data_IF_145688441270
#
_entry.id   IF_145688441270
#
_cell.length_a   1.000
_cell.length_b   1.000
_cell.length_c   1.000
_cell.angle_alpha   90.00
_cell.angle_beta   90.00
_cell.angle_gamma   90.00
#
_symmetry.space_group_name_H-M   'P 1'
#
loop_
_entity.id
_entity.type
_entity.pdbx_description
1 polymer ?
#
# COMPACT_ATOMS: atom_id res chain seq x y z
N UNK A 1 28.26 13.44 -6.69
CA UNK A 1 29.55 14.33 -6.23
C UNK A 1 29.39 14.06 -4.35
N UNK A 2 30.18 14.05 -3.89
CA UNK A 2 30.17 14.45 -2.42
C UNK A 2 31.22 15.64 -2.45
N UNK A 3 30.02 16.31 -2.05
CA UNK A 3 30.59 18.21 -1.73
C UNK A 3 29.55 19.14 -1.04
N UNK A 4 29.75 19.94 -0.44
CA UNK A 4 28.90 20.56 0.20
C UNK A 4 27.62 21.36 -0.82
N UNK A 5 26.65 21.34 0.08
CA UNK A 5 25.72 22.28 -0.88
C UNK A 5 25.94 23.86 -0.78
N UNK A 6 25.84 24.43 -2.30
CA UNK A 6 26.04 25.58 -2.56
C UNK A 6 24.60 26.45 -2.27
N UNK A 7 23.55 26.40 -2.96
CA UNK A 7 22.66 26.26 -3.15
C UNK A 7 21.54 25.69 -3.79
N UNK A 8 20.27 26.14 -3.33
CA UNK A 8 19.17 25.32 -5.03
C UNK A 8 18.84 26.22 -5.68
N UNK A 9 18.77 25.23 -6.60
CA UNK A 9 18.97 25.47 -8.51
C UNK A 9 17.57 26.99 -8.61
N UNK A 10 18.02 27.66 -9.44
CA UNK A 10 17.39 28.58 -10.14
C UNK A 10 16.98 29.64 -8.83
N UNK A 11 17.89 29.60 -7.54
CA UNK A 11 18.01 30.42 -6.08
C UNK A 11 19.09 31.51 -6.73
N UNK A 12 19.10 32.84 -6.38
CA UNK A 12 19.60 33.82 -7.08
C UNK A 12 21.08 34.28 -6.20
N UNK A 13 22.13 33.91 -6.49
CA UNK A 13 23.43 34.42 -6.09
C UNK A 13 24.62 35.62 -6.91
N UNK A 14 25.50 35.54 -5.70
CA UNK A 14 25.78 36.34 -5.81
C UNK A 14 27.48 36.58 -6.70
N UNK A 15 27.93 37.42 -7.61
CA UNK A 15 29.12 37.20 -8.28
C UNK A 15 29.65 38.37 -8.55
N UNK A 16 31.22 38.81 -7.71
CA UNK A 16 31.97 39.78 -7.85
C UNK A 16 33.20 39.57 -9.31
N UNK A 17 33.10 40.56 -10.15
CA UNK A 17 34.24 40.83 -11.08
C UNK A 17 35.04 41.66 -11.10
N UNK A 18 36.50 41.55 -11.17
CA UNK A 18 37.18 42.62 -10.81
C UNK A 18 38.26 42.88 -12.47
N UNK A 19 38.10 43.74 -12.95
CA UNK A 19 38.91 43.86 -14.56
C UNK A 19 40.11 44.69 -13.89
N UNK A 20 40.91 43.52 -14.91
CA UNK A 20 42.61 43.48 -13.87
C UNK A 20 43.29 44.32 -15.39
N UNK A 21 44.42 44.82 -14.93
CA UNK A 21 45.73 44.98 -16.17
C UNK A 21 46.48 43.62 -16.08
N UNK A 22 47.62 44.12 -17.52
CA UNK A 22 48.49 43.15 -17.72
C UNK A 22 49.47 42.65 -16.33
N UNK A 23 49.78 43.59 -15.03
CA UNK A 23 50.42 43.40 -14.27
C UNK A 23 49.41 42.47 -13.43
N UNK A 24 48.15 42.54 -13.53
CA UNK A 24 47.48 42.28 -12.52
C UNK A 24 46.89 42.59 -11.46
N UNK A 25 46.74 44.11 -11.85
CA UNK A 25 46.71 45.63 -10.87
C UNK A 25 44.78 45.76 -11.23
N UNK A 26 43.93 45.86 -10.42
CA UNK A 26 42.55 46.72 -10.79
C UNK A 26 42.37 47.88 -11.34
N UNK A 27 41.97 47.63 -12.83
CA UNK A 27 41.31 49.39 -13.33
C UNK A 27 40.67 49.74 -13.05
N UNK A 28 40.87 50.91 -12.43
CA UNK A 28 39.16 51.47 -11.85
C UNK A 28 39.12 52.51 -12.97
N UNK A 29 39.70 52.48 -14.02
CA UNK A 29 38.45 53.63 -15.29
C UNK A 29 37.40 52.14 -15.59
N UNK A 30 37.65 51.01 -15.75
CA UNK A 30 36.88 50.10 -16.85
C UNK A 30 35.11 50.64 -16.22
N UNK A 31 34.77 50.23 -16.95
CA UNK A 31 32.94 50.41 -16.86
C UNK A 31 33.00 52.08 -16.82
N UNK A 32 33.77 52.95 -16.73
CA UNK A 32 33.45 54.67 -16.78
C UNK A 32 33.92 54.84 -18.07
N UNK A 33 33.98 54.23 -19.03
CA UNK A 33 34.06 54.92 -20.53
C UNK A 33 33.15 55.27 -21.17
N UNK A 34 33.29 56.59 -22.23
CA UNK A 34 32.00 57.51 -22.93
C UNK A 34 30.92 56.34 -22.99
N UNK A 35 31.32 55.12 -23.48
CA UNK A 35 29.81 54.29 -23.57
C UNK A 35 30.44 52.92 -22.50
N UNK A 36 29.81 53.16 -21.38
CA UNK A 36 30.23 52.03 -20.13
C UNK A 36 30.48 50.39 -20.76
N UNK A 37 31.55 50.08 -20.28
CA UNK A 37 31.37 48.70 -20.42
C UNK A 37 30.46 48.07 -19.47
N UNK A 38 30.55 46.65 -19.76
CA UNK A 38 29.63 45.47 -19.06
C UNK A 38 30.30 44.45 -19.19
N UNK A 39 29.82 43.27 -18.29
CA UNK A 39 30.46 42.29 -17.76
C UNK A 39 29.41 41.10 -18.25
N UNK A 40 29.49 40.01 -19.46
CA UNK A 40 28.56 38.59 -19.72
C UNK A 40 29.63 37.80 -18.82
N UNK A 41 28.64 36.71 -18.22
CA UNK A 41 28.87 35.58 -17.41
C UNK A 41 28.49 34.45 -18.44
N UNK A 42 29.24 33.69 -18.69
CA UNK A 42 28.98 32.73 -19.45
C UNK A 42 29.44 30.96 -18.20
N UNK A 43 28.41 30.10 -18.45
CA UNK A 43 29.03 28.46 -17.91
C UNK A 43 29.32 27.77 -17.99
N UNK A 44 30.41 26.86 -17.69
CA UNK A 44 30.42 26.03 -18.08
C UNK A 44 30.47 24.59 -16.90
N UNK A 45 29.48 23.32 -17.36
CA UNK A 45 29.16 22.42 -16.68
C UNK A 45 30.36 21.43 -16.54
N UNK A 46 30.60 21.43 -14.78
CA UNK A 46 31.73 20.53 -14.62
C UNK A 46 30.83 19.34 -14.15
N UNK A 47 30.17 19.27 -13.26
CA UNK A 47 28.86 18.01 -13.46
C UNK A 47 28.06 18.22 -13.06
N UNK A 48 27.24 17.15 -13.75
CA UNK A 48 27.05 15.67 -14.29
C UNK A 48 27.83 16.12 -15.35
N UNK A 49 28.59 14.96 -15.82
CA UNK A 49 29.59 15.26 -17.56
C UNK A 49 28.38 14.74 -18.52
N UNK A 50 28.44 15.38 -19.23
CA UNK A 50 27.32 15.21 -20.49
C UNK A 50 25.70 15.35 -19.95
N UNK A 51 25.25 16.40 -18.91
CA UNK A 51 24.62 17.03 -17.99
C UNK A 51 23.71 18.47 -18.98
N UNK A 52 22.78 18.63 -18.91
CA UNK A 52 21.95 19.82 -19.28
C UNK A 52 22.92 21.09 -18.45
N UNK A 53 23.54 22.48 -19.92
CA UNK A 53 23.72 23.20 -18.86
C UNK A 53 22.92 24.48 -19.58
N UNK A 54 22.00 24.54 -18.81
CA UNK A 54 21.58 26.54 -19.55
C UNK A 54 22.14 27.65 -18.91
N UNK A 55 21.64 28.30 -19.64
CA UNK A 55 22.40 29.84 -19.57
C UNK A 55 22.84 30.12 -18.08
N UNK A 56 23.37 30.99 -17.51
CA UNK A 56 23.47 31.64 -16.05
C UNK A 56 22.34 32.89 -16.64
N UNK A 57 21.59 33.20 -16.23
CA UNK A 57 20.69 34.47 -15.81
C UNK A 57 21.22 35.42 -15.04
N UNK A 58 20.71 36.21 -15.08
CA UNK A 58 20.04 38.18 -14.38
C UNK A 58 19.01 38.68 -14.52
N UNK A 59 18.45 39.57 -13.50
CA UNK A 59 17.59 40.25 -13.90
C UNK A 59 17.91 41.88 -14.26
N UNK A 60 19.28 41.91 -13.23
CA UNK A 60 19.77 42.92 -13.51
C UNK A 60 21.42 43.26 -13.67
N UNK A 61 21.87 41.94 -13.62
CA UNK A 61 23.22 41.86 -13.63
C UNK A 61 24.39 42.24 -12.94
N UNK A 62 25.33 42.33 -13.62
CA UNK A 62 26.23 43.65 -12.70
C UNK A 62 26.05 45.06 -12.55
N UNK A 63 26.07 45.70 -11.43
CA UNK A 63 25.88 47.43 -10.91
C UNK A 63 27.20 48.17 -11.62
N UNK A 64 27.35 49.08 -11.27
CA UNK A 64 28.25 49.94 -11.78
C UNK A 64 29.66 49.34 -11.02
N UNK A 65 30.60 49.69 -11.79
CA UNK A 65 31.83 49.35 -11.57
C UNK A 65 32.90 50.58 -10.33
N UNK A 66 33.21 50.19 -9.34
CA UNK A 66 33.83 51.29 -8.21
C UNK A 66 35.00 50.06 -8.31
N UNK A 67 36.16 51.51 -8.48
CA UNK A 67 37.68 50.62 -8.20
C UNK A 67 37.98 49.59 -9.01
N UNK A 68 37.77 49.41 -10.44
CA UNK A 68 37.35 48.04 -11.34
C UNK A 68 36.71 46.77 -10.54
N UNK A 69 36.17 46.90 -10.01
CA UNK A 69 35.05 46.05 -9.40
C UNK A 69 33.47 46.22 -9.55
N UNK A 70 32.96 44.99 -10.06
CA UNK A 70 31.81 44.86 -9.79
C UNK A 70 31.15 44.31 -9.16
N UNK A 71 29.35 43.77 -8.58
CA UNK A 71 29.05 42.57 -8.36
C UNK A 71 27.87 42.99 -8.54
N UNK A 72 27.52 41.58 -9.48
CA UNK A 72 25.55 41.53 -9.29
C UNK A 72 25.12 40.70 -8.57
N UNK A 73 24.20 40.55 -8.00
CA UNK A 73 23.57 39.41 -6.80
C UNK A 73 22.17 38.68 -7.20
N UNK A 74 21.85 38.81 -8.56
CA UNK A 74 20.27 38.04 -8.87
C UNK A 74 20.85 37.26 -10.06
N UNK A 75 22.00 36.55 -10.29
CA UNK A 75 22.73 35.63 -11.00
C UNK A 75 21.97 34.08 -10.55
N UNK A 76 21.10 33.28 -11.73
CA UNK A 76 20.57 32.65 -11.21
C UNK A 76 21.15 30.76 -12.30
N UNK A 77 21.03 29.74 -12.04
CA UNK A 77 21.49 28.82 -12.59
C UNK A 77 20.06 27.71 -12.28
N UNK A 78 19.34 27.52 -13.53
CA UNK A 78 18.26 26.75 -12.99
C UNK A 78 18.27 24.97 -13.20
N UNK A 79 19.62 24.80 -13.00
CA UNK A 79 19.79 23.00 -12.82
C UNK A 79 20.72 22.57 -11.92
N UNK A 80 20.75 21.06 -11.54
CA UNK A 80 21.56 20.73 -10.44
C UNK A 80 22.80 20.39 -11.34
N UNK A 81 23.90 20.83 -10.38
CA UNK A 81 25.32 20.43 -10.87
C UNK A 81 26.39 21.07 -9.94
N UNK A 82 27.62 21.35 -10.84
CA UNK A 82 28.41 21.93 -10.33
C UNK A 82 29.15 22.79 -11.74
N UNK A 83 28.85 24.32 -12.11
CA UNK A 83 29.79 24.99 -12.96
C UNK A 83 31.38 25.66 -12.81
N UNK A 84 31.27 25.79 -13.46
CA UNK A 84 32.84 27.25 -13.35
C UNK A 84 32.18 28.36 -14.44
N UNK A 85 32.06 29.34 -13.98
CA UNK A 85 32.03 31.05 -14.72
C UNK A 85 32.88 30.87 -15.10
N UNK A 86 32.64 32.17 -16.54
CA UNK A 86 33.66 32.94 -16.99
C UNK A 86 33.52 34.40 -18.13
N UNK A 87 33.86 35.12 -17.23
CA UNK A 87 33.40 36.69 -17.41
C UNK A 87 34.10 37.24 -18.97
N UNK A 88 33.74 37.96 -19.60
CA UNK A 88 33.80 38.57 -20.67
C UNK A 88 33.46 39.82 -20.99
N UNK A 89 34.07 40.80 -21.49
CA UNK A 89 33.53 42.27 -22.55
C UNK A 89 31.86 42.27 -22.45
N UNK A 90 31.08 42.80 -22.16
CA UNK A 90 29.95 42.40 -22.76
C UNK A 90 28.92 42.62 -24.03
N UNK A 91 29.53 43.10 -25.05
CA UNK A 91 29.49 43.08 -26.13
C UNK A 91 30.59 42.99 -26.93
N UNK A 92 31.70 41.50 -26.27
CA UNK A 92 32.70 41.49 -26.76
C UNK A 92 33.56 42.41 -27.60
N UNK A 93 33.47 43.41 -27.08
CA UNK A 93 35.11 44.28 -27.96
C UNK A 93 34.60 45.71 -26.76
N UNK A 94 36.51 45.79 -26.57
CA UNK A 94 36.75 46.47 -25.57
C UNK A 94 37.77 47.88 -26.08
N UNK A 95 37.09 48.98 -26.25
CA UNK A 95 37.83 49.99 -27.07
C UNK A 95 38.41 49.71 -28.62
N UNK A 96 37.33 48.67 -29.35
CA UNK A 96 37.68 48.22 -30.24
C UNK A 96 39.10 47.62 -30.47
N UNK A 97 39.61 46.94 -29.48
CA UNK A 97 40.51 46.01 -29.29
C UNK A 97 40.03 44.84 -29.66
N UNK A 98 38.90 43.94 -29.34
CA UNK A 98 38.16 42.93 -29.51
C UNK A 98 37.74 42.33 -27.79
N UNK A 99 37.23 41.40 -28.27
CA UNK A 99 36.78 40.82 -27.11
C UNK A 99 38.04 40.49 -25.64
N UNK A 100 38.37 40.64 -24.35
CA UNK A 100 38.44 40.61 -22.97
C UNK A 100 37.72 39.49 -22.63
N UNK A 101 38.70 38.29 -22.30
CA UNK A 101 37.61 37.14 -21.45
C UNK A 101 38.70 36.95 -20.65
N UNK A 102 37.95 36.78 -18.83
CA UNK A 102 38.40 36.55 -17.98
C UNK A 102 38.95 35.52 -17.23
N UNK A 103 39.33 35.04 -16.58
CA UNK A 103 40.13 34.08 -15.88
C UNK A 103 38.75 33.38 -15.52
N UNK A 104 38.65 31.91 -15.59
CA UNK A 104 37.76 30.68 -15.51
C UNK A 104 37.91 30.89 -13.75
N UNK A 105 36.63 30.92 -13.42
CA UNK A 105 36.11 30.42 -11.94
C UNK A 105 37.09 28.95 -11.72
N UNK A 106 37.25 28.96 -10.34
CA UNK A 106 37.16 27.52 -9.18
C UNK A 106 35.40 27.12 -9.73
N UNK A 107 35.15 26.08 -9.20
CA UNK A 107 34.05 25.59 -8.99
C UNK A 107 33.10 26.55 -8.04
N UNK A 108 31.80 26.78 -8.84
CA UNK A 108 30.77 27.88 -8.39
C UNK A 108 30.12 27.29 -6.89
N UNK A 109 29.86 25.51 -6.90
CA UNK A 109 29.34 24.66 -5.39
C UNK A 109 28.86 24.12 -6.52
N UNK A 110 27.79 23.05 -5.79
CA UNK A 110 27.03 21.74 -5.80
C UNK A 110 25.12 22.69 -5.76
N UNK A 111 24.73 22.64 -6.87
CA UNK A 111 23.53 23.35 -7.00
C UNK A 111 22.67 21.54 -6.83
N UNK A 112 21.21 22.09 -5.60
CA UNK A 112 20.66 20.90 -5.36
C UNK A 112 18.97 20.91 -6.39
N UNK A 113 18.07 20.52 -6.39
CA UNK A 113 16.83 20.85 -6.83
C UNK A 113 16.54 22.20 -5.57
N UNK A 114 15.42 22.87 -5.75
CA UNK A 114 14.87 23.59 -4.87
C UNK A 114 13.69 22.78 -4.38
N UNK A 115 12.76 22.05 -4.82
CA UNK A 115 11.97 21.14 -4.15
C UNK A 115 11.74 20.02 -4.83
N UNK A 116 10.92 19.25 -4.96
CA UNK A 116 9.80 17.92 -5.58
C UNK A 116 8.54 18.53 -5.65
N UNK A 117 7.86 18.40 -6.75
CA UNK A 117 6.74 17.76 -7.15
C UNK A 117 6.21 16.99 -6.98
N UNK A 118 5.15 16.56 -6.24
CA UNK A 118 4.85 15.43 -6.09
C UNK A 118 3.46 14.78 -7.34
N UNK A 119 3.11 14.26 -7.64
CA UNK A 119 2.26 13.54 -8.72
C UNK A 119 1.91 11.99 -7.85
N UNK A 120 0.81 11.46 -7.31
CA UNK A 120 -0.12 10.44 -6.80
C UNK A 120 -0.94 9.70 -7.81
N UNK A 121 -0.70 8.38 -7.60
CA UNK A 121 -1.31 7.83 -8.07
C UNK A 121 -3.17 7.66 -7.21
N UNK A 122 -4.12 6.87 -7.91
CA UNK A 122 -5.02 6.56 -6.86
C UNK A 122 -5.54 4.76 -6.63
N UNK A 123 -4.71 4.52 -5.59
CA UNK A 123 -4.30 2.75 -5.19
C UNK A 123 -5.87 2.53 -4.69
N UNK A 124 -5.72 1.40 -4.72
CA UNK A 124 -6.69 1.00 -4.31
C UNK A 124 -6.62 -0.78 -3.40
N UNK A 125 -6.75 -1.20 -1.97
CA UNK A 125 -7.22 -2.64 -1.50
C UNK A 125 -8.29 -3.40 -2.87
N UNK A 126 -7.94 -4.43 -2.13
CA UNK A 126 -8.57 -5.59 -2.94
C UNK A 126 -9.83 -6.01 -1.91
N UNK A 127 -11.01 -6.12 -2.49
CA UNK A 127 -11.67 -6.74 -1.20
C UNK A 127 -11.57 -8.57 -0.96
N UNK A 128 -11.68 -8.58 0.37
CA UNK A 128 -11.50 -10.22 0.11
C UNK A 128 -12.55 -11.09 -0.43
N UNK A 129 -13.87 -10.57 -0.36
CA UNK A 129 -15.01 -11.39 -0.61
C UNK A 129 -15.71 -10.05 -1.64
N UNK A 130 -14.96 -9.78 -2.94
CA UNK A 130 -15.26 -8.64 -3.85
C UNK A 130 -16.90 -9.34 -4.31
N UNK A 131 -17.28 -10.15 -4.41
CA UNK A 131 -18.94 -10.58 -5.12
C UNK A 131 -20.01 -9.76 -4.08
N UNK A 132 -19.45 -10.30 -2.29
CA UNK A 132 -20.03 -9.72 -1.25
C UNK A 132 -20.03 -8.27 -0.79
N UNK A 133 -19.13 -7.62 -1.44
CA UNK A 133 -18.49 -6.23 -1.13
C UNK A 133 -18.02 -6.11 0.58
N UNK A 134 -17.08 -7.50 0.65
CA UNK A 134 -16.84 -7.24 2.51
C UNK A 134 -15.13 -7.99 2.37
N UNK A 135 -14.88 -8.09 3.41
CA UNK A 135 -13.41 -8.44 4.07
C UNK A 135 -13.99 -8.89 5.61
N UNK A 136 -13.54 -9.99 6.14
CA UNK A 136 -13.55 -10.24 7.26
C UNK A 136 -12.37 -9.87 8.65
N UNK A 137 -12.51 -9.07 9.50
CA UNK A 137 -11.62 -9.13 10.47
C UNK A 137 -11.34 -10.29 11.15
N UNK A 138 -9.73 -9.77 10.34
CA UNK A 138 -8.79 -11.08 10.95
C UNK A 138 -8.71 -11.31 9.70
N UNK A 139 -9.24 -11.49 8.71
CA UNK A 139 -8.74 -12.15 7.05
C UNK A 139 -7.95 -10.76 6.45
N UNK A 140 -6.90 -11.28 5.60
CA UNK A 140 -5.43 -10.33 4.85
C UNK A 140 -6.28 -10.41 3.85
N UNK A 141 -5.92 -8.79 3.64
CA UNK A 141 -6.19 -7.83 2.41
C UNK A 141 -5.00 -7.77 1.76
N UNK A 142 -4.94 -7.15 -0.05
CA UNK A 142 -3.94 -6.51 -0.58
C UNK A 142 -4.16 -5.33 -1.52
N UNK A 143 -3.72 -4.93 -1.74
CA UNK A 143 -3.40 -3.44 -3.09
C UNK A 143 -4.00 -4.46 -4.47
N UNK A 144 -5.09 -4.04 -4.76
CA UNK A 144 -5.73 -4.33 -6.27
C UNK A 144 -4.88 -3.01 -7.13
N UNK A 145 -5.12 -2.60 -6.64
CA UNK A 145 -3.62 -1.41 -7.21
C UNK A 145 -2.89 -0.33 -6.39
N UNK A 146 -1.31 -0.90 -6.49
CA UNK A 146 -0.32 -0.07 -5.42
C UNK A 146 -0.41 1.09 -5.16
N UNK A 147 0.14 1.44 -4.30
CA UNK A 147 0.46 2.94 -4.15
C UNK A 147 1.46 3.63 -4.82
N UNK A 148 1.49 4.70 -5.82
CA UNK A 148 2.91 5.11 -6.22
C UNK A 148 2.79 6.43 -6.54
N UNK A 149 4.46 6.98 -5.91
CA UNK A 149 4.50 8.86 -6.19
C UNK A 149 5.64 8.94 -7.08
N UNK A 150 5.12 9.77 -8.07
CA UNK A 150 5.85 10.34 -8.93
C UNK A 150 6.40 11.57 -8.12
N UNK A 151 7.62 11.60 -8.47
CA UNK A 151 8.54 13.26 -7.97
C UNK A 151 9.42 13.61 -9.25
N UNK A 152 9.12 15.18 -9.36
CA UNK A 152 9.78 16.06 -10.33
C UNK A 152 10.40 16.92 -9.70
N UNK A 153 11.56 16.75 -9.88
CA UNK A 153 12.93 17.84 -8.77
C UNK A 153 12.61 19.21 -9.75
N UNK A 154 12.49 20.42 -9.28
CA UNK A 154 12.19 21.68 -9.20
C UNK A 154 13.44 22.65 -9.13
N UNK A 155 13.90 23.31 -9.99
CA UNK A 155 14.26 24.33 -9.35
C UNK A 155 13.31 25.70 -9.02
N UNK A 156 13.69 27.01 -8.53
CA UNK A 156 13.03 27.51 -7.79
C UNK A 156 12.64 28.68 -8.84
N UNK A 157 12.94 28.41 -10.10
CA UNK A 157 12.30 28.77 -11.50
C UNK A 157 11.29 28.33 -12.02
N UNK A 158 10.42 27.25 -10.97
CA UNK A 158 9.54 26.10 -11.84
C UNK A 158 10.08 24.80 -12.91
N UNK A 159 11.52 25.82 -13.54
CA UNK A 159 11.89 24.15 -14.32
C UNK A 159 12.26 22.99 -13.77
N UNK A 160 12.23 22.04 -14.61
CA UNK A 160 12.54 20.81 -14.37
C UNK A 160 14.72 20.67 -14.32
N UNK A 161 14.78 20.23 -12.99
CA UNK A 161 16.25 20.32 -12.97
C UNK A 161 16.86 18.72 -13.30
N UNK A 162 17.07 18.64 -15.10
CA UNK A 162 17.23 17.59 -15.54
C UNK A 162 18.63 16.30 -15.42
N UNK A 163 19.47 17.29 -14.47
CA UNK A 163 20.67 16.68 -13.83
C UNK A 163 20.32 15.89 -12.79
N UNK A 164 19.06 15.82 -12.40
CA UNK A 164 18.84 15.50 -10.67
C UNK A 164 18.87 14.00 -11.26
N UNK A 165 19.91 13.40 -11.55
CA UNK A 165 20.11 11.64 -11.36
C UNK A 165 21.90 11.33 -11.36
N UNK A 166 21.38 9.81 -11.05
CA UNK A 166 22.75 8.84 -10.85
C UNK A 166 23.29 9.52 -9.75
N UNK A 167 24.75 10.30 -9.86
CA UNK A 167 25.49 10.24 -8.55
C UNK A 167 24.93 11.64 -7.59
N UNK A 168 24.04 12.46 -8.51
CA UNK A 168 23.04 13.63 -8.02
C UNK A 168 21.59 13.39 -7.57
N UNK A 169 21.30 12.07 -7.54
CA UNK A 169 20.05 11.23 -6.86
C UNK A 169 20.57 11.13 -5.51
N UNK A 170 19.78 11.92 -4.70
CA UNK A 170 20.00 11.43 -3.46
C UNK A 170 18.55 11.17 -2.13
N UNK A 171 17.67 10.73 -3.28
CA UNK A 171 17.13 9.92 -2.27
C UNK A 171 17.00 8.14 -2.36
N UNK A 172 16.79 7.93 -1.40
CA UNK A 172 16.76 6.66 -0.38
C UNK A 172 16.47 6.65 0.20
N UNK A 173 15.65 5.10 0.66
CA UNK A 173 15.10 4.47 1.45
C UNK A 173 15.75 5.06 3.11
N UNK A 174 16.78 5.17 3.24
CA UNK A 174 17.46 6.24 4.46
C UNK A 174 16.94 7.61 4.50
N UNK A 175 16.63 7.67 3.66
CA UNK A 175 16.39 9.98 3.88
C UNK A 175 15.02 9.75 3.29
N UNK A 176 14.13 8.61 3.18
CA UNK A 176 12.26 8.56 2.69
C UNK A 176 12.09 7.86 4.19
N UNK A 177 11.14 8.68 5.09
CA UNK A 177 11.32 8.33 6.94
C UNK A 177 9.67 8.02 6.95
N UNK A 178 9.17 7.68 8.40
CA UNK A 178 8.33 7.80 8.67
C UNK A 178 6.82 6.63 8.01
N UNK A 179 7.08 6.43 7.12
CA UNK A 179 5.95 5.16 6.46
C UNK A 179 5.10 4.44 7.66
N UNK A 180 3.79 5.27 7.45
CA UNK A 180 2.76 4.80 8.47
C UNK A 180 1.70 4.60 7.61
N UNK A 181 0.99 3.21 8.30
CA UNK A 181 -0.60 3.10 7.76
C UNK A 181 -1.21 3.29 9.31
N UNK A 182 -2.60 3.51 8.66
CA UNK A 182 -2.98 4.40 10.14
C UNK A 182 -4.54 3.91 9.59
N UNK A 183 -5.52 3.17 9.96
CA UNK A 183 -6.96 2.72 10.23
C UNK A 183 -7.29 3.46 11.00
N UNK A 184 -8.80 4.30 11.07
CA UNK A 184 -9.37 5.19 11.47
C UNK A 184 -10.18 4.22 12.91
N UNK A 185 -10.62 4.67 13.96
CA UNK A 185 -10.94 3.90 15.04
C UNK A 185 -10.67 2.67 15.57
N UNK A 186 -10.03 1.95 14.60
CA UNK A 186 -9.43 0.45 14.32
C UNK A 186 -7.69 0.01 14.35
N UNK A 187 -7.22 -0.61 15.04
CA UNK A 187 -6.09 -1.25 14.65
C UNK A 187 -6.25 -2.77 13.90
N UNK A 188 -5.24 -2.18 12.38
CA UNK A 188 -3.90 -2.35 11.41
C UNK A 188 -2.72 -3.21 12.07
N UNK A 189 -2.77 -4.69 11.44
CA UNK A 189 -1.94 -5.56 11.58
C UNK A 189 -1.10 -5.15 10.41
N UNK A 190 0.09 -4.49 10.48
CA UNK A 190 0.99 -4.15 9.17
C UNK A 190 2.29 -4.80 8.92
N UNK A 191 2.02 -6.44 9.60
CA UNK A 191 3.47 -6.84 9.71
C UNK A 191 3.54 -7.90 8.30
N UNK A 192 2.56 -8.09 7.63
CA UNK A 192 2.76 -8.41 6.79
C UNK A 192 3.68 -7.31 5.34
N UNK A 193 3.63 -6.29 5.50
CA UNK A 193 3.92 -5.10 4.75
C UNK A 193 5.73 -5.39 4.64
N UNK A 194 6.75 -4.90 3.68
CA UNK A 194 7.77 -5.22 3.50
C UNK A 194 8.91 -4.11 4.04
N UNK A 195 9.25 -4.33 4.57
CA UNK A 195 10.91 -3.41 5.27
C UNK A 195 10.69 -2.30 5.02
N UNK A 196 10.54 -0.96 5.87
CA UNK A 196 11.15 0.10 4.85
C UNK A 196 12.40 0.35 4.48
N UNK A 197 13.19 -0.25 5.08
CA UNK A 197 14.28 -0.70 4.48
C UNK A 197 14.41 -0.95 2.90
N UNK A 198 13.19 -1.49 1.98
CA UNK A 198 13.42 -2.23 0.81
C UNK A 198 12.22 -1.24 -0.06
N UNK A 199 11.12 -0.89 1.30
CA UNK A 199 10.21 -0.40 0.66
C UNK A 199 9.56 0.84 1.30
N UNK A 200 9.05 2.11 0.02
CA UNK A 200 8.96 1.87 -1.24
C UNK A 200 10.31 1.43 -1.85
N UNK A 201 9.75 1.05 -3.33
CA UNK A 201 11.00 0.55 -4.33
C UNK A 201 11.69 2.27 -4.64
N UNK A 202 12.42 2.69 -4.53
CA UNK A 202 12.73 4.32 -4.88
C UNK A 202 13.64 3.86 -6.05
N UNK A 203 13.33 4.77 -7.45
CA UNK A 203 13.79 4.35 -9.01
C UNK A 203 13.88 5.70 -9.55
N UNK A 204 15.07 6.13 -9.98
CA UNK A 204 15.77 7.19 -10.36
C UNK A 204 15.23 7.09 -12.08
N UNK A 205 14.36 7.52 -12.71
CA UNK A 205 13.50 7.58 -13.59
C UNK A 205 14.84 8.07 -14.93
N UNK A 206 15.25 8.92 -14.88
CA UNK A 206 16.22 10.17 -15.70
C UNK A 206 15.01 11.82 -14.99
N UNK A 207 16.15 12.46 -16.17
CA UNK A 207 15.62 13.92 -15.86
C UNK A 207 14.76 14.64 -15.39
N UNK A 208 15.22 14.13 -14.12
CA UNK A 208 14.68 14.65 -12.69
C UNK A 208 13.66 14.71 -12.05
N UNK A 209 12.92 13.21 -12.83
CA UNK A 209 12.12 12.37 -12.39
C UNK A 209 12.13 11.09 -11.53
N UNK A 210 11.82 11.04 -10.43
CA UNK A 210 12.07 9.66 -9.15
C UNK A 210 10.66 8.75 -9.07
N UNK A 211 10.60 7.64 -8.94
CA UNK A 211 9.12 7.04 -8.33
C UNK A 211 9.23 6.42 -7.28
N UNK A 212 8.39 6.25 -6.52
CA UNK A 212 8.30 5.79 -5.33
C UNK A 212 7.21 4.45 -5.19
N UNK A 213 7.39 3.37 -5.86
CA UNK A 213 6.42 2.49 -5.82
C UNK A 213 6.43 1.33 -4.16
N UNK A 214 5.39 1.36 -4.06
CA UNK A 214 4.57 0.60 -2.56
C UNK A 214 4.37 -1.15 -3.53
N UNK A 215 5.16 -2.02 -2.08
CA UNK A 215 4.15 -2.90 -2.46
C UNK A 215 3.65 -2.93 -0.93
N UNK A 216 2.53 -4.31 -1.29
CA UNK A 216 1.13 -4.53 -0.13
C UNK A 216 2.46 -6.26 0.83
N UNK A 217 3.17 -6.46 -0.09
CA UNK A 217 3.73 -7.67 0.33
C UNK A 217 2.64 -9.14 0.74
N UNK A 218 2.63 -9.41 1.86
CA UNK A 218 1.35 -10.49 2.45
C UNK A 218 0.49 -9.98 2.64
N UNK A 219 0.11 -8.39 2.19
CA UNK A 219 -1.01 -8.02 2.80
C UNK A 219 -1.14 -7.19 4.35
N UNK A 220 -2.29 -6.68 4.25
CA UNK A 220 -2.95 -6.06 5.34
C UNK A 220 -4.15 -7.01 6.56
N UNK A 221 -4.12 -6.88 7.81
CA UNK A 221 -5.57 -7.32 8.32
C UNK A 221 -6.43 -6.57 9.38
N UNK A 222 -7.32 -6.39 9.77
CA UNK A 222 -7.52 -5.61 11.08
C UNK A 222 -7.34 -6.55 11.86
N UNK A 223 -7.36 -5.85 12.81
CA UNK A 223 -7.02 -6.80 14.17
C UNK A 223 -7.76 -7.28 15.02
N UNK A 224 -8.45 -8.60 14.81
CA UNK A 224 -9.19 -9.60 15.40
C UNK A 224 -9.22 -9.58 16.83
N UNK A 225 -10.30 -9.13 17.53
CA UNK A 225 -10.50 -8.91 18.87
C UNK A 225 -11.95 -9.77 19.53
N UNK A 226 -12.29 -8.88 20.38
CA UNK A 226 -13.98 -9.26 20.51
C UNK A 226 -15.00 -9.07 19.62
N UNK A 227 -16.25 -9.73 18.84
CA UNK A 227 -17.13 -9.62 18.25
C UNK A 227 -17.68 -7.68 18.66
N UNK A 228 -17.47 -7.32 16.65
CA UNK A 228 -18.13 -5.83 16.73
C UNK A 228 -18.58 -5.41 15.71
N UNK A 229 -19.67 -4.46 15.29
CA UNK A 229 -20.27 -3.77 14.49
C UNK A 229 -19.97 -3.92 13.42
N UNK A 230 -20.19 -4.62 11.65
CA UNK A 230 -19.66 -3.77 10.65
C UNK A 230 -19.87 -2.27 10.48
N UNK A 231 -17.96 -2.39 9.88
CA UNK A 231 -17.69 -0.52 9.89
C UNK A 231 -17.00 -0.74 8.38
N UNK A 232 -16.89 0.49 8.06
CA UNK A 232 -16.18 0.68 6.57
C UNK A 232 -14.90 1.04 7.01
N UNK A 233 -13.60 0.58 6.10
CA UNK A 233 -12.58 1.01 6.12
C UNK A 233 -11.76 2.25 6.18
N UNK A 234 -11.26 2.77 6.64
CA UNK A 234 -10.58 4.57 6.24
C UNK A 234 -9.30 3.71 6.61
N UNK A 235 -8.29 3.65 5.82
CA UNK A 235 -6.91 3.49 6.14
C UNK A 235 -6.09 4.68 5.13
N UNK A 236 -5.38 4.89 5.49
CA UNK A 236 -4.17 6.24 5.23
C UNK A 236 -2.84 5.83 5.59
N UNK A 237 -1.97 5.99 4.46
CA UNK A 237 -0.85 6.01 4.25
C UNK A 237 -0.03 7.20 4.21
N UNK A 238 0.73 7.19 4.90
CA UNK A 238 1.63 8.63 5.54
C UNK A 238 3.11 8.07 4.94
N UNK A 239 3.77 9.03 4.40
CA UNK A 239 5.47 9.09 4.35
C UNK A 239 5.71 10.43 4.29
N UNK A 240 7.15 10.20 4.92
CA UNK A 240 8.25 11.70 4.63
C UNK A 240 9.39 11.28 3.54
N UNK A 241 8.82 12.16 2.69
CA UNK A 241 9.55 12.08 1.31
C UNK A 241 11.01 13.73 1.66
N UNK A 242 12.04 12.95 1.99
CA UNK A 242 13.47 14.32 1.59
C UNK A 242 14.09 13.43 1.20
N UNK A 243 15.73 13.72 0.59
CA UNK A 243 16.87 13.56 -0.21
C UNK A 243 17.89 13.34 0.54
N UNK A 244 18.99 12.98 0.98
CA UNK A 244 20.21 13.42 1.43
C UNK A 244 20.85 14.59 1.61
N UNK A 245 20.33 15.65 0.73
CA UNK A 245 20.83 16.75 0.56
C UNK A 245 19.36 17.67 1.15
N UNK A 246 18.59 17.45 2.04
CA UNK A 246 17.44 17.81 2.69
C UNK A 246 16.25 18.30 1.70
N UNK A 247 16.45 17.98 0.26
CA UNK A 247 15.40 18.38 -0.84
C UNK A 247 13.99 17.70 -0.40
N UNK A 248 12.54 18.62 -0.14
CA UNK A 248 11.18 17.66 0.37
C UNK A 248 10.45 18.30 -0.85
N UNK A 249 9.08 18.16 -1.05
CA UNK A 249 7.63 18.75 -1.28
C UNK A 249 7.61 19.57 -0.27
N UNK A 250 6.71 20.22 -1.08
CA UNK A 250 5.90 21.24 -0.21
C UNK A 250 5.52 21.29 0.97
N UNK A 251 4.73 19.56 0.41
CA UNK A 251 3.84 19.20 1.22
C UNK A 251 4.53 17.69 2.15
N UNK A 252 4.69 18.22 2.80
CA UNK A 252 5.16 16.84 4.13
C UNK A 252 4.88 16.44 4.91
N UNK A 253 4.65 15.43 5.60
CA UNK A 253 4.44 13.65 4.55
C UNK A 253 3.58 13.87 3.49
N UNK A 254 3.71 13.27 2.64
CA UNK A 254 2.86 12.98 1.48
C UNK A 254 1.69 11.48 2.05
N UNK A 255 0.80 11.91 1.66
CA UNK A 255 -0.60 11.10 2.21
C UNK A 255 -1.18 10.61 1.12
N UNK A 256 -1.40 9.19 0.98
CA UNK A 256 -2.67 8.55 0.44
C UNK A 256 -3.89 8.23 1.16
N UNK A 257 -4.92 8.45 0.44
CA UNK A 257 -6.17 8.37 0.74
C UNK A 257 -6.75 9.39 2.36
N UNK A 258 -7.03 10.67 1.74
CA UNK A 258 -7.32 11.65 2.31
C UNK A 258 -8.35 11.41 3.51
N UNK A 259 -9.61 12.17 3.24
CA UNK A 259 -10.83 12.53 4.08
C UNK A 259 -11.25 11.25 4.34
N UNK A 260 -11.74 10.16 3.63
CA UNK A 260 -11.88 8.70 3.34
C UNK A 260 -11.15 7.57 3.26
N UNK A 261 -9.85 7.40 3.58
CA UNK A 261 -9.17 6.42 2.85
C UNK A 261 -8.68 6.19 2.11
N UNK A 262 -7.88 5.11 1.17
CA UNK A 262 -7.46 4.44 0.49
C UNK A 262 -8.62 3.67 -0.28
N UNK A 263 -9.66 3.37 -1.57
CA UNK A 263 -10.55 2.83 -1.78
C UNK A 263 -10.20 1.52 -1.85
N UNK A 264 -11.80 0.72 -1.69
CA UNK A 264 -11.58 -0.72 -2.05
C UNK A 264 -12.07 -0.63 -3.11
N UNK A 265 -12.04 -1.63 -4.34
CA UNK A 265 -12.49 -2.41 -5.29
C UNK A 265 -13.35 -2.72 -5.38
N UNK A 266 -14.68 -3.44 -4.24
CA UNK A 266 -15.46 -3.88 -4.49
C UNK A 266 -16.05 -3.85 -3.49
N UNK A 267 -15.65 -2.68 -2.28
CA UNK A 267 -16.52 -2.52 -1.01
C UNK A 267 -15.84 -2.39 -0.05
N UNK A 268 -15.30 -1.65 1.15
CA UNK A 268 -14.97 -1.38 2.34
C UNK A 268 -15.25 -2.10 3.11
N UNK A 269 -16.40 -2.46 3.37
CA UNK A 269 -17.02 -2.94 4.23
C UNK A 269 -16.15 -4.18 5.10
N UNK A 270 -15.91 -4.19 6.52
CA UNK A 270 -15.22 -4.98 7.42
C UNK A 270 -16.60 -5.88 8.40
N UNK A 271 -16.13 -6.82 8.69
CA UNK A 271 -16.99 -7.64 8.94
C UNK A 271 -16.52 -8.99 9.83
N UNK A 272 -17.31 -8.56 11.50
CA UNK A 272 -16.76 -9.42 12.46
C UNK A 272 -17.48 -10.75 12.20
N UNK A 273 -17.09 -12.08 11.12
CA UNK A 273 -17.62 -13.43 10.85
C UNK A 273 -17.21 -14.84 11.83
N UNK A 274 -18.17 -15.59 11.68
CA UNK A 274 -17.95 -16.71 12.53
C UNK A 274 -18.15 -18.39 11.62
N UNK A 275 -18.02 -19.10 11.90
CA UNK A 275 -18.43 -20.47 11.11
C UNK A 275 -19.25 -21.26 12.42
N UNK A 276 -20.26 -21.32 12.58
CA UNK A 276 -21.54 -21.87 13.23
C UNK A 276 -22.16 -23.45 12.76
N UNK A 277 -21.62 -24.33 13.47
CA UNK A 277 -22.20 -25.58 13.35
C UNK A 277 -23.12 -26.07 14.62
N UNK A 278 -24.13 -26.57 14.03
CA UNK A 278 -25.21 -26.83 14.87
C UNK A 278 -25.33 -28.55 15.14
N UNK A 279 -25.64 -28.72 16.17
CA UNK A 279 -26.05 -30.16 16.46
C UNK A 279 -27.25 -30.59 15.65
N UNK A 280 -27.51 -31.89 15.73
CA UNK A 280 -28.42 -32.45 14.84
C UNK A 280 -28.74 -33.75 14.92
N UNK A 281 -30.29 -34.21 14.83
CA UNK A 281 -31.25 -35.16 15.39
C UNK A 281 -31.52 -36.08 13.71
N UNK A 282 -31.76 -37.09 13.82
CA UNK A 282 -32.49 -38.10 12.90
C UNK A 282 -32.56 -38.96 12.77
N UNK A 283 -33.51 -39.76 12.54
CA UNK A 283 -33.49 -41.27 12.02
C UNK A 283 -32.17 -41.79 11.14
N UNK A 284 -31.38 -42.92 11.49
CA UNK A 284 -30.45 -43.26 10.65
C UNK A 284 -30.70 -44.34 9.43
N UNK A 285 -32.11 -43.71 9.23
CA UNK A 285 -33.00 -44.52 7.68
C UNK A 285 -32.86 -43.08 6.80
N UNK A 286 -32.55 -41.77 7.10
CA UNK A 286 -32.79 -40.97 6.49
C UNK A 286 -31.47 -39.85 6.54
N UNK A 287 -31.02 -39.15 5.69
CA UNK A 287 -30.15 -38.31 5.38
C UNK A 287 -30.48 -37.16 6.56
N UNK A 288 -29.43 -36.67 6.97
CA UNK A 288 -29.51 -35.99 8.18
C UNK A 288 -28.96 -34.58 7.57
N UNK A 289 -29.69 -33.48 7.50
CA UNK A 289 -29.51 -32.16 7.61
C UNK A 289 -28.52 -32.17 8.70
N UNK A 290 -27.53 -31.18 8.57
CA UNK A 290 -26.64 -30.74 9.73
C UNK A 290 -26.31 -29.31 9.61
N UNK A 291 -26.75 -28.50 10.09
CA UNK A 291 -26.74 -26.66 10.62
C UNK A 291 -25.55 -26.31 10.58
N UNK A 292 -24.71 -25.59 9.40
CA UNK A 292 -23.38 -25.62 9.33
C UNK A 292 -23.86 -24.08 8.38
N UNK A 293 -23.30 -23.08 8.87
CA UNK A 293 -23.85 -21.42 8.17
C UNK A 293 -22.51 -20.54 8.68
N UNK A 294 -22.34 -19.74 7.35
CA UNK A 294 -21.46 -18.35 7.80
C UNK A 294 -22.47 -17.93 8.49
N UNK A 295 -21.93 -16.95 9.37
CA UNK A 295 -22.61 -15.71 10.20
C UNK A 295 -22.00 -14.69 10.61
N UNK A 296 -22.63 -13.48 10.80
CA UNK A 296 -21.61 -11.83 11.03
C UNK A 296 -22.76 -11.41 12.34
N UNK A 297 -21.60 -11.20 12.71
CA UNK A 297 -21.81 -9.78 14.11
C UNK A 297 -22.48 -9.04 13.16
N UNK A 298 -23.81 -8.33 14.26
CA UNK A 298 -24.43 -7.44 13.73
C UNK A 298 -24.07 -6.49 14.90
N UNK A 299 -24.81 -6.37 16.37
CA UNK A 299 -24.62 -5.40 16.95
C UNK A 299 -24.83 -6.36 18.41
N UNK A 300 -24.74 -5.42 19.47
CA UNK A 300 -24.36 -6.10 21.05
C UNK A 300 -26.18 -6.48 21.17
N UNK A 301 -26.81 -5.97 20.38
CA UNK A 301 -28.75 -6.21 20.64
C UNK A 301 -29.13 -7.71 19.71
N UNK A 302 -28.62 -7.62 18.78
CA UNK A 302 -28.84 -8.65 17.85
C UNK A 302 -27.89 -10.20 17.80
N UNK A 303 -26.68 -9.38 18.40
CA UNK A 303 -25.50 -10.77 18.06
C UNK A 303 -25.41 -11.33 16.90
N UNK A 304 -24.72 -12.33 16.49
CA UNK A 304 -24.96 -13.25 15.15
C UNK A 304 -26.01 -13.40 14.48
N UNK A 305 -25.78 -13.37 13.16
CA UNK A 305 -27.03 -13.52 12.10
C UNK A 305 -26.28 -14.12 10.88
N UNK A 306 -27.22 -15.37 10.08
CA UNK A 306 -26.99 -15.66 8.76
C UNK A 306 -25.94 -14.48 8.19
N UNK A 307 -24.96 -15.01 7.61
CA UNK A 307 -24.15 -13.86 6.40
C UNK A 307 -24.30 -14.41 5.14
N UNK A 308 -25.39 -13.91 4.97
CA UNK A 308 -26.09 -14.13 4.07
C UNK A 308 -25.08 -13.56 1.81
N UNK A 309 -24.39 -12.07 2.54
CA UNK A 309 -23.83 -11.56 1.30
C UNK A 309 -22.44 -12.79 1.11
N UNK A 310 -21.83 -13.61 2.08
CA UNK A 310 -21.05 -14.45 1.82
C UNK A 310 -21.20 -15.32 1.05
N UNK A 311 -20.13 -15.53 -0.32
CA UNK A 311 -20.49 -16.03 -1.42
C UNK A 311 -18.92 -16.53 -1.50
N UNK A 312 -18.05 -16.33 -0.68
CA UNK A 312 -17.03 -16.42 -1.14
C UNK A 312 -15.81 -17.74 0.02
N UNK A 313 -16.03 -17.56 1.25
CA UNK A 313 -15.37 -18.32 1.79
C UNK A 313 -15.47 -20.35 1.53
N UNK A 314 -14.52 -20.39 1.58
CA UNK A 314 -13.79 -21.49 0.63
C UNK A 314 -12.80 -22.44 1.69
N UNK A 315 -12.56 -23.82 2.17
CA UNK A 315 -11.53 -24.25 2.89
C UNK A 315 -11.90 -24.62 4.60
N UNK A 316 -13.46 -24.89 4.17
CA UNK A 316 -13.91 -25.28 5.39
C UNK A 316 -14.03 -27.17 5.52
N UNK A 317 -12.67 -27.87 5.27
CA UNK A 317 -13.30 -29.02 5.71
C UNK A 317 -13.89 -29.57 7.19
N UNK A 318 -14.17 -30.99 6.87
CA UNK A 318 -15.16 -31.06 7.91
C UNK A 318 -14.28 -32.74 8.58
N UNK A 319 -14.16 -32.89 9.55
CA UNK A 319 -14.10 -34.03 10.04
C UNK A 319 -14.90 -34.58 11.12
N UNK A 320 -15.30 -35.95 11.20
CA UNK A 320 -16.13 -37.32 11.69
C UNK A 320 -15.61 -37.70 12.86
N UNK A 321 -15.77 -37.68 14.01
CA UNK A 321 -14.93 -38.26 15.24
C UNK A 321 -15.73 -38.76 16.28
N UNK A 322 -15.16 -39.09 17.57
CA UNK A 322 -15.71 -39.29 19.13
C UNK A 322 -17.18 -39.57 18.64
N UNK A 323 -16.83 -41.05 18.06
CA UNK A 323 -18.10 -41.89 17.85
C UNK A 323 -18.83 -42.21 18.61
N UNK A 324 -20.01 -42.59 18.86
CA UNK A 324 -20.49 -43.36 19.99
C UNK A 324 -22.03 -44.27 20.04
N UNK A 325 -22.33 -45.03 20.51
CA UNK A 325 -23.82 -46.09 20.53
C UNK A 325 -23.24 -47.02 19.41
N UNK A 326 -23.94 -47.38 18.56
CA UNK A 326 -23.50 -48.71 17.68
C UNK A 326 -23.63 -48.31 16.53
N UNK A 327 -23.13 -46.37 15.90
CA UNK A 327 -22.38 -45.80 15.27
C UNK A 327 -20.80 -45.63 15.14
N UNK A 328 -20.35 -46.25 13.94
CA UNK A 328 -18.89 -46.28 13.59
C UNK A 328 -17.96 -45.65 12.55
N UNK A 329 -16.87 -45.27 11.99
CA UNK A 329 -16.31 -44.81 11.08
C UNK A 329 -16.61 -45.67 10.04
N UNK A 330 -16.96 -44.65 8.98
CA UNK A 330 -17.48 -45.17 7.59
C UNK A 330 -18.39 -45.80 7.70
N UNK A 331 -19.70 -45.73 8.50
CA UNK A 331 -21.36 -45.99 8.21
C UNK A 331 -21.43 -44.58 8.47
N UNK A 332 -21.42 -43.23 8.05
CA UNK A 332 -21.88 -42.61 7.67
C UNK A 332 -20.25 -41.51 7.30
N UNK A 333 -21.38 -40.49 6.56
CA UNK A 333 -20.24 -39.58 5.61
C UNK A 333 -20.89 -38.54 4.84
N UNK A 334 -19.87 -37.29 4.70
CA UNK A 334 -21.16 -36.14 3.94
C UNK A 334 -21.26 -36.62 2.66
N UNK A 335 -22.80 -36.00 2.30
CA UNK A 335 -22.82 -36.46 1.42
C UNK A 335 -22.59 -34.93 -0.07
N UNK A 336 -21.70 -35.28 -1.14
CA UNK A 336 -20.79 -34.16 -1.45
C UNK A 336 -20.89 -35.08 -2.95
N UNK A 337 -19.89 -33.98 -3.93
CA UNK A 337 -19.46 -35.06 -5.04
C UNK A 337 -18.35 -35.83 -5.03
N UNK A 338 -18.11 -36.44 -4.07
CA UNK A 338 -17.53 -37.62 -4.04
C UNK A 338 -16.28 -37.61 -2.75
N UNK A 339 -15.52 -38.88 -2.86
CA UNK A 339 -14.77 -38.94 -1.48
C UNK A 339 -13.08 -38.11 -2.16
N UNK A 340 -12.64 -37.19 -1.64
CA UNK A 340 -13.03 -36.88 -0.17
C UNK A 340 -14.17 -35.40 -0.45
N UNK A 341 -14.32 -35.12 -1.87
CA UNK A 341 -15.42 -34.12 -1.76
C UNK A 341 -14.73 -32.78 -1.48
N UNK A 342 -15.60 -31.68 -1.50
CA UNK A 342 -14.92 -30.39 -1.39
C UNK A 342 -14.87 -29.78 0.65
N UNK A 343 -16.06 -31.04 1.21
CA UNK A 343 -16.27 -31.15 2.80
C UNK A 343 -14.68 -32.05 3.23
N UNK A 344 -14.20 -32.32 2.41
CA UNK A 344 -13.10 -33.73 3.14
C UNK A 344 -13.71 -35.14 3.86
N UNK A 345 -14.51 -34.93 4.06
CA UNK A 345 -15.35 -35.86 4.51
C UNK A 345 -16.43 -36.56 3.83
N UNK A 346 -16.78 -36.65 2.18
CA UNK A 346 -17.79 -37.04 1.33
C UNK A 346 -17.31 -38.60 1.27
N UNK A 347 -19.22 -39.21 0.82
CA UNK A 347 -19.00 -40.54 1.05
C UNK A 347 -18.43 -41.32 -0.97
N UNK A 348 -18.08 -41.99 -0.89
CA UNK A 348 -17.56 -42.65 -1.75
C UNK A 348 -18.19 -42.99 -3.02
N UNK A 349 -19.51 -42.00 -3.40
CA UNK A 349 -20.19 -42.00 -4.32
C UNK A 349 -20.52 -40.71 -4.40
N UNK A 350 -21.54 -39.89 -5.11
CA UNK A 350 -21.80 -38.51 -5.66
C UNK A 350 -22.81 -38.78 -4.62
N UNK A 351 -23.63 -37.37 -3.67
CA UNK A 351 -24.58 -37.80 -3.00
C UNK A 351 -26.00 -36.85 -4.12
N UNK A 352 -26.91 -37.11 -3.62
CA UNK A 352 -27.92 -36.25 -4.55
C UNK A 352 -27.68 -34.85 -4.95
N UNK A 353 -28.17 -34.28 -5.81
CA UNK A 353 -27.73 -32.97 -6.25
C UNK A 353 -27.98 -31.78 -5.00
N UNK A 354 -29.44 -32.15 -4.81
CA UNK A 354 -29.85 -31.19 -3.40
C UNK A 354 -29.37 -31.29 -2.24
N UNK A 355 -28.66 -32.07 -1.74
CA UNK A 355 -27.91 -32.48 -0.77
C UNK A 355 -26.77 -32.58 -0.68
N UNK A 356 -25.96 -31.81 -1.66
CA UNK A 356 -24.57 -32.19 -2.06
C UNK A 356 -24.08 -30.79 -1.35
N UNK A 357 -23.06 -31.05 -0.22
CA UNK A 357 -22.00 -30.05 0.67
C UNK A 357 -21.63 -29.10 -0.24
N UNK A 358 -22.07 -27.67 -0.13
CA UNK A 358 -21.33 -26.63 -1.01
C UNK A 358 -20.73 -25.14 -0.60
N UNK A 359 -19.64 -25.17 -1.02
CA UNK A 359 -18.33 -23.87 -0.72
C UNK A 359 -18.47 -23.49 -2.06
N UNK A 360 -18.37 -22.26 -1.96
CA UNK A 360 -18.76 -21.14 -1.03
C UNK A 360 -20.58 -21.29 -0.58
N UNK A 361 -20.73 -20.83 0.65
CA UNK A 361 -21.85 -21.16 0.76
C UNK A 361 -23.44 -20.18 0.18
N UNK A 362 -24.20 -20.46 0.35
CA UNK A 362 -25.28 -19.93 -0.18
C UNK A 362 -26.45 -19.23 0.79
N UNK A 363 -26.58 -18.13 0.68
CA UNK A 363 -27.37 -17.51 1.74
C UNK A 363 -26.50 -17.91 2.94
N UNK A 364 -25.43 -17.76 3.39
CA UNK A 364 -24.71 -18.53 4.43
C UNK A 364 -25.09 -19.67 4.91
N UNK A 365 -25.76 -20.58 4.15
CA UNK A 365 -25.94 -22.01 3.98
C UNK A 365 -24.41 -22.87 3.40
N UNK A 366 -24.08 -24.40 3.81
CA UNK A 366 -23.26 -24.97 3.76
C UNK A 366 -24.07 -26.18 2.89
N UNK A 367 -24.95 -26.45 3.36
CA UNK A 367 -26.19 -27.43 2.68
C UNK A 367 -25.59 -28.92 3.30
N UNK A 368 -25.25 -28.53 4.47
CA UNK A 368 -24.31 -29.94 4.96
C UNK A 368 -25.76 -31.13 5.34
N UNK A 369 -25.09 -32.35 4.42
CA UNK A 369 -25.47 -33.77 4.83
C UNK A 369 -24.89 -34.18 5.04
N UNK A 370 -25.26 -35.55 6.12
CA UNK A 370 -24.73 -36.60 6.28
C UNK A 370 -25.81 -37.69 5.78
N UNK A 371 -24.80 -38.56 5.34
CA UNK A 371 -25.65 -39.88 4.42
C UNK A 371 -26.17 -40.71 5.68
N UNK A 372 -27.32 -41.44 5.60
CA UNK A 372 -27.89 -42.36 6.30
C UNK A 372 -27.13 -43.40 6.81
N UNK A 373 -27.05 -43.85 7.90
CA UNK A 373 -25.39 -44.78 8.36
C UNK A 373 -26.43 -46.09 7.85
N UNK A 374 -27.78 -46.09 8.33
CA UNK A 374 -28.36 -47.51 7.94
C UNK A 374 -29.30 -47.97 9.76
N UNK A 375 -30.02 -49.03 9.19
CA UNK A 375 -30.85 -49.99 10.20
C UNK A 375 -29.72 -50.46 11.11
N UNK A 376 -29.97 -49.82 12.72
CA UNK A 376 -29.12 -50.46 13.48
C UNK A 376 -27.29 -50.03 13.97
N UNK A 377 -27.68 -48.89 12.93
CA UNK A 377 -26.08 -48.19 13.66
C UNK A 377 -26.55 -46.79 14.19
N UNK A 378 -27.26 -46.84 15.50
CA UNK A 378 -27.94 -45.72 16.14
C UNK A 378 -26.77 -44.93 16.92
N UNK A 379 -26.49 -43.80 17.23
CA UNK A 379 -25.42 -43.53 17.67
C UNK A 379 -25.09 -41.90 17.31
N UNK A 380 -24.27 -41.70 17.65
CA UNK A 380 -23.65 -39.95 17.63
C UNK A 380 -22.22 -40.22 17.23
N UNK A 381 -21.83 -39.09 16.00
CA UNK A 381 -20.77 -38.43 15.48
C UNK A 381 -20.37 -36.77 15.97
N UNK A 382 -19.10 -36.77 16.36
CA UNK A 382 -19.09 -35.31 16.42
C UNK A 382 -18.29 -34.93 15.00
N UNK A 383 -18.70 -33.51 14.65
CA UNK A 383 -18.15 -32.67 13.88
C UNK A 383 -17.63 -31.63 13.66
N UNK A 384 -16.65 -32.01 13.72
CA UNK A 384 -15.82 -30.73 13.29
C UNK A 384 -15.33 -29.77 12.13
N UNK A 385 -15.54 -28.80 11.95
CA UNK A 385 -14.88 -27.79 10.70
C UNK A 385 -13.99 -26.60 10.95
N UNK A 386 -12.74 -27.65 10.43
CA UNK A 386 -11.46 -27.00 10.48
C UNK A 386 -11.57 -25.36 9.67
N UNK A 387 -11.69 -24.24 9.70
CA UNK A 387 -12.44 -23.34 9.66
C UNK A 387 -10.83 -22.17 9.23
N UNK A 388 -10.68 -21.20 8.56
CA UNK A 388 -9.77 -19.86 8.85
C UNK A 388 -10.07 -19.61 9.86
N UNK A 389 -8.54 -19.11 10.63
CA UNK A 389 -8.37 -18.21 11.66
C UNK A 389 -9.15 -16.99 12.38
N UNK A 390 -9.98 -16.37 11.00
CA UNK A 390 -10.71 -15.08 11.06
C UNK A 390 -12.29 -15.47 10.82
N UNK A 391 -12.85 -17.23 11.14
CA UNK A 391 -14.13 -17.64 11.28
C UNK A 391 -14.17 -18.41 12.56
N UNK A 392 -12.76 -18.60 12.85
CA UNK A 392 -12.97 -19.42 14.69
C UNK A 392 -13.63 -18.61 15.64
N UNK A 393 -14.43 -18.95 16.79
CA UNK A 393 -15.05 -18.45 17.71
C UNK A 393 -15.05 -18.77 18.92
N UNK A 394 -14.84 -18.42 20.10
CA UNK A 394 -14.79 -18.65 21.76
C UNK A 394 -16.55 -19.17 21.95
N UNK A 395 -16.64 -20.50 21.48
CA UNK A 395 -17.34 -21.31 21.74
C UNK A 395 -17.69 -22.45 23.06
N UNK A 396 -16.77 -22.29 23.64
CA UNK A 396 -16.26 -22.89 25.01
C UNK A 396 -16.28 -21.41 26.61
N UNK A 397 -16.74 -20.86 26.62
CA UNK A 397 -16.64 -19.51 27.59
C UNK A 397 -15.94 -20.45 28.89
N UNK A 398 -15.49 -21.58 29.58
CA UNK A 398 -15.10 -22.43 30.20
C UNK A 398 -13.02 -22.23 29.60
N UNK A 399 -13.31 -22.07 29.05
CA UNK A 399 -12.08 -22.19 28.49
C UNK A 399 -11.66 -21.51 27.28
N UNK A 400 -11.28 -19.66 27.64
CA UNK A 400 -11.30 -18.77 26.68
C UNK A 400 -10.18 -19.19 25.07
N UNK A 401 -10.84 -18.82 24.12
CA UNK A 401 -10.21 -19.51 22.94
C UNK A 401 -10.59 -19.06 21.77
N UNK A 402 -10.00 -18.93 20.21
CA UNK A 402 -10.79 -19.35 19.50
C UNK A 402 -10.62 -20.40 18.84
N UNK A 403 -11.98 -21.29 18.38
CA UNK A 403 -11.54 -22.41 18.49
C UNK A 403 -12.42 -22.27 17.22
N UNK A 404 -12.07 -24.32 16.27
CA UNK A 404 -12.70 -24.81 15.13
C UNK A 404 -14.72 -24.92 15.74
N UNK A 405 -15.34 -24.55 15.22
CA UNK A 405 -16.69 -25.14 15.79
C UNK A 405 -17.28 -26.72 15.74
N UNK A 406 -17.74 -26.95 16.23
CA UNK A 406 -17.98 -28.24 16.52
C UNK A 406 -19.74 -28.73 16.88
N UNK A 407 -19.99 -30.17 16.16
CA UNK A 407 -21.34 -30.11 16.26
C UNK A 407 -21.63 -31.48 16.56
N UNK A 408 -22.90 -32.15 17.06
CA UNK A 408 -23.37 -33.75 17.01
C UNK A 408 -23.75 -34.09 16.25
N UNK A 409 -24.04 -34.83 15.69
CA UNK A 409 -24.97 -35.66 14.46
C UNK A 409 -25.47 -36.93 15.39
N UNK A 410 -26.55 -37.20 15.91
CA UNK A 410 -26.66 -38.22 16.59
C UNK A 410 -28.27 -38.96 15.59
N UNK A 411 -28.25 -40.31 15.71
CA UNK A 411 -29.07 -41.19 14.59
C UNK A 411 -29.71 -41.56 15.78
N UNK A 412 -30.83 -42.10 15.46
CA UNK A 412 -31.93 -43.26 15.62
C UNK A 412 -32.26 -43.41 17.84
N UNK A 413 -32.46 -41.94 18.25
CA UNK A 413 -32.33 -41.72 19.32
C UNK A 413 -34.07 -42.32 20.01
N UNK A 414 -34.94 -41.88 18.92
CA UNK A 414 -36.64 -41.87 19.07
C UNK A 414 -36.87 -43.24 18.14
N UNK A 415 -36.77 -44.68 19.04
CA UNK A 415 -37.74 -45.72 18.37
C UNK A 415 -39.01 -45.14 18.05
N UNK A 416 -39.25 -44.68 17.23
CA UNK A 416 -40.75 -44.30 17.35
C UNK A 416 -41.44 -45.84 17.02
N UNK A 417 -42.39 -45.98 17.84
CA UNK A 417 -43.39 -47.62 17.67
C UNK A 417 -43.65 -47.95 16.75
N UNK A 418 -43.40 -48.69 16.03
CA UNK A 418 -43.32 -49.76 15.10
C UNK A 418 -44.50 -49.92 14.22
N UNK A 419 -45.46 -49.63 15.37
CA UNK A 419 -46.95 -50.18 14.90
C UNK A 419 -47.37 -48.31 14.33
N UNK A 420 -46.71 -47.32 14.13
CA UNK A 420 -47.22 -46.55 14.30
C UNK A 420 -46.93 -45.80 13.06
N UNK A 421 -48.37 -45.75 12.15
CA UNK A 421 -48.71 -45.80 10.97
C UNK A 421 -48.81 -43.90 10.19
N UNK A 422 -49.21 -43.38 11.06
CA UNK A 422 -50.24 -42.22 10.88
C UNK A 422 -50.36 -41.32 12.37
N UNK A 423 -49.74 -40.24 12.46
CA UNK A 423 -50.04 -39.60 13.75
C UNK A 423 -50.83 -38.26 12.92
N UNK A 424 -51.58 -37.45 12.59
CA UNK A 424 -52.60 -36.34 12.83
C UNK A 424 -52.21 -35.04 14.04
N UNK A 425 -51.83 -34.06 13.77
CA UNK A 425 -52.22 -32.96 14.68
C UNK A 425 -53.27 -32.10 13.95
N UNK A 426 -54.24 -32.23 15.30
CA UNK A 426 -55.12 -30.95 14.73
C UNK A 426 -54.93 -30.12 15.84
N UNK A 427 -55.08 -28.67 15.00
CA UNK A 427 -54.87 -27.63 14.95
C UNK A 427 -56.33 -27.19 15.98
#
# INVERSE_FOLDING_TARGET
PAGPVFLPAGQPFAVTVTALDAEGDPTPNYGREAIAESVSLTSTLVAPVAGVNPPVTAGTGFGVFTGGTATGIDFNWPEVGIITLTPSVGDGDYLSGGNVTGTVSGNVGRFIPDHFDVALNSPAFGTACASGGFTYIGETFNYSLAPRITLTARAATASVTQNYTGAFFKLTNTTVQNRSYVAVGHALDTAGLPAPAIDPVITDAGGGVATLAFSGGSGLKFVRTTPEAPFDADIRLSIDVLDADNVSPASNPVVFGGGGGIAFDAGAQMVYGRIHLANALGSELVNLTVPQTSQVFVSAATGFVTHTADNCTTGTPLSLGAWAGSLNAGETCVLDTGAPGASGAGCGSAGPLAQRYRTPPLGGDFNLFLAAPGAGNDGSVTISADVPAWLEFDWNAATPGLEDPTGIATFGIYSGNARRIYQREIY
#
